data_IF_014824192923
#
_entry.id   IF_014824192923
#
_cell.length_a   1.000
_cell.length_b   1.000
_cell.length_c   1.000
_cell.angle_alpha   90.00
_cell.angle_beta   90.00
_cell.angle_gamma   90.00
#
_symmetry.space_group_name_H-M   'P 1'
#
loop_
_entity.id
_entity.type
_entity.pdbx_description
1 polymer ?
#
# COMPACT_ATOMS: atom_id res chain seq x y z
N UNK A 1 20.40 -40.21 3.64
CA UNK A 1 20.03 -39.53 2.55
C UNK A 1 18.16 -39.48 2.34
N UNK A 2 17.91 -37.98 2.53
CA UNK A 2 16.65 -37.34 2.55
C UNK A 2 15.90 -37.50 1.02
N UNK A 3 14.93 -38.31 0.74
CA UNK A 3 14.36 -38.31 -0.61
C UNK A 3 13.82 -36.62 -1.44
N UNK A 4 14.12 -35.78 -2.25
CA UNK A 4 13.43 -34.32 -2.90
C UNK A 4 11.77 -35.02 -2.88
N UNK A 5 11.27 -34.00 -1.64
CA UNK A 5 9.87 -33.44 -1.71
C UNK A 5 9.37 -33.01 -3.30
N UNK A 6 8.70 -33.83 -3.95
CA UNK A 6 7.95 -33.73 -4.71
C UNK A 6 6.67 -32.45 -4.63
N UNK A 7 7.13 -31.52 -4.97
CA UNK A 7 5.97 -30.66 -5.25
C UNK A 7 5.10 -30.85 -6.48
N UNK A 8 3.99 -31.85 -5.56
CA UNK A 8 2.62 -31.81 -6.06
C UNK A 8 2.70 -30.28 -6.61
N UNK A 9 2.07 -29.86 -7.78
CA UNK A 9 1.35 -28.58 -8.49
C UNK A 9 0.24 -29.35 -8.75
N UNK A 10 -0.68 -28.34 -8.12
CA UNK A 10 -2.08 -28.24 -8.20
C UNK A 10 -2.94 -28.59 -9.08
N UNK A 11 -3.45 -29.86 -9.67
CA UNK A 11 -4.32 -29.93 -11.23
C UNK A 11 -4.41 -28.46 -11.76
N UNK A 12 -4.26 -28.12 -12.75
CA UNK A 12 -4.42 -26.98 -13.73
C UNK A 12 -6.06 -27.12 -13.88
N UNK A 13 -6.73 -25.82 -13.77
CA UNK A 13 -8.11 -25.76 -13.33
C UNK A 13 -8.63 -25.93 -15.22
N UNK A 14 -9.55 -26.37 -15.49
CA UNK A 14 -10.03 -26.08 -16.85
C UNK A 14 -9.68 -24.63 -17.53
N UNK A 15 -9.10 -24.34 -18.84
CA UNK A 15 -9.16 -23.16 -19.35
C UNK A 15 -10.47 -23.09 -19.27
N UNK A 16 -11.20 -23.57 -20.28
CA UNK A 16 -12.61 -23.07 -20.52
C UNK A 16 -13.77 -22.33 -19.35
N UNK A 17 -13.65 -22.95 -18.36
CA UNK A 17 -14.54 -23.22 -17.03
C UNK A 17 -13.79 -21.58 -16.47
N UNK A 18 -12.59 -21.57 -16.40
CA UNK A 18 -11.71 -20.19 -16.26
C UNK A 18 -11.76 -19.22 -16.79
N UNK A 19 -12.01 -19.24 -18.09
CA UNK A 19 -12.46 -18.11 -19.62
C UNK A 19 -14.25 -17.62 -19.01
N UNK A 20 -14.93 -18.52 -19.02
CA UNK A 20 -16.15 -18.52 -18.73
C UNK A 20 -16.51 -17.53 -17.51
N UNK A 21 -15.84 -18.07 -16.25
CA UNK A 21 -15.61 -16.99 -14.96
C UNK A 21 -15.47 -15.67 -15.03
N UNK A 22 -14.13 -15.77 -15.88
CA UNK A 22 -14.07 -14.54 -16.15
C UNK A 22 -14.38 -13.54 -16.93
N UNK A 23 -15.51 -13.91 -18.13
CA UNK A 23 -15.76 -13.34 -18.83
C UNK A 23 -17.35 -12.75 -18.14
N UNK A 24 -17.85 -13.96 -17.27
CA UNK A 24 -19.13 -13.57 -16.54
C UNK A 24 -19.02 -12.45 -15.33
N UNK A 25 -17.78 -12.09 -14.88
CA UNK A 25 -17.08 -11.26 -13.66
C UNK A 25 -17.27 -9.71 -14.33
N UNK A 26 -16.14 -10.16 -16.30
CA UNK A 26 -15.76 -8.53 -16.76
C UNK A 26 -17.29 -8.17 -17.12
N UNK A 27 -18.30 -8.80 -17.75
CA UNK A 27 -19.52 -7.97 -17.96
C UNK A 27 -20.17 -8.09 -17.03
N UNK A 28 -20.11 -8.43 -15.58
CA UNK A 28 -21.03 -8.04 -14.65
C UNK A 28 -20.53 -6.66 -13.82
N UNK A 29 -19.25 -6.16 -14.10
CA UNK A 29 -18.87 -4.96 -13.60
C UNK A 29 -18.51 -4.31 -14.62
N UNK A 30 -18.09 -4.48 -15.60
CA UNK A 30 -18.89 -3.36 -16.86
C UNK A 30 -20.05 -2.71 -16.92
N UNK A 31 -20.66 -3.65 -16.66
CA UNK A 31 -22.39 -2.97 -16.39
C UNK A 31 -22.89 -2.38 -14.64
N UNK A 32 -22.03 -2.74 -13.92
CA UNK A 32 -22.38 -1.98 -12.73
C UNK A 32 -21.81 -0.42 -12.38
N UNK A 33 -20.11 -0.66 -13.41
CA UNK A 33 -19.10 0.42 -13.12
C UNK A 33 -20.65 1.66 -14.06
N UNK A 34 -21.14 1.04 -15.44
CA UNK A 34 -21.26 2.07 -16.16
C UNK A 34 -22.71 2.62 -16.17
N UNK A 35 -23.29 1.73 -14.96
CA UNK A 35 -24.47 2.26 -14.08
C UNK A 35 -23.96 2.96 -12.99
N UNK A 36 -23.22 3.03 -12.35
CA UNK A 36 -22.46 4.06 -11.20
C UNK A 36 -22.19 5.05 -11.84
N UNK A 37 -21.34 4.95 -13.14
CA UNK A 37 -20.89 6.77 -13.77
C UNK A 37 -22.12 7.05 -14.12
N UNK A 38 -23.02 6.54 -14.90
CA UNK A 38 -24.22 7.37 -15.13
C UNK A 38 -25.26 7.63 -13.98
N UNK A 39 -25.09 7.46 -13.19
CA UNK A 39 -25.78 8.01 -11.93
C UNK A 39 -25.37 8.71 -11.27
N UNK A 40 -23.58 8.58 -11.24
CA UNK A 40 -22.92 9.99 -10.93
C UNK A 40 -22.93 11.38 -11.88
N UNK A 41 -22.75 10.78 -13.65
CA UNK A 41 -23.44 12.14 -14.21
C UNK A 41 -24.51 12.84 -14.11
N UNK A 42 -25.94 12.35 -13.91
CA UNK A 42 -26.76 12.27 -13.48
C UNK A 42 -27.16 13.53 -12.10
N UNK A 43 -26.30 13.10 -11.48
CA UNK A 43 -26.19 13.84 -10.19
C UNK A 43 -25.66 15.08 -10.10
N UNK A 44 -24.59 14.99 -11.32
CA UNK A 44 -23.58 16.11 -11.55
C UNK A 44 -22.54 15.97 -10.58
N UNK A 45 -21.42 15.85 -11.70
CA UNK A 45 -20.00 16.36 -10.78
C UNK A 45 -19.95 17.85 -10.13
N UNK A 46 -20.51 17.82 -8.87
CA UNK A 46 -19.82 18.92 -7.85
C UNK A 46 -18.18 18.56 -7.53
N UNK A 47 -17.21 19.87 -8.29
CA UNK A 47 -15.95 19.56 -7.61
C UNK A 47 -15.58 19.96 -5.71
N UNK A 48 -14.92 18.61 -5.63
CA UNK A 48 -14.96 18.34 -4.17
C UNK A 48 -14.76 20.01 -3.62
N UNK A 49 -15.57 21.32 -2.56
CA UNK A 49 -15.43 21.83 -2.05
C UNK A 49 -14.08 21.51 -0.99
N UNK A 50 -12.94 22.60 -0.44
CA UNK A 50 -12.33 22.30 0.70
C UNK A 50 -13.02 22.21 1.60
N UNK A 51 -14.42 22.25 1.91
CA UNK A 51 -15.09 22.24 2.84
C UNK A 51 -14.41 22.23 3.99
N UNK A 52 -13.43 20.72 4.31
CA UNK A 52 -12.91 20.76 5.33
C UNK A 52 -11.27 21.37 5.85
N UNK A 53 -10.61 22.50 4.99
CA UNK A 53 -9.83 23.27 4.95
C UNK A 53 -8.50 22.08 4.53
N UNK A 54 -8.95 21.10 4.32
CA UNK A 54 -7.11 20.26 4.04
C UNK A 54 -6.55 20.79 3.30
N UNK A 55 -6.84 20.96 2.27
CA UNK A 55 -5.41 21.51 1.08
C UNK A 55 -4.99 23.02 1.30
N UNK A 56 -6.14 23.68 2.23
CA UNK A 56 -5.12 24.94 3.16
C UNK A 56 -4.29 24.77 3.99
N UNK A 57 -4.63 23.69 4.95
CA UNK A 57 -3.63 22.74 5.82
C UNK A 57 -2.45 22.72 5.02
N UNK A 58 -2.09 21.66 3.93
CA UNK A 58 -1.47 21.34 3.25
C UNK A 58 -0.41 22.46 2.78
N UNK A 59 -1.21 23.46 2.22
CA UNK A 59 -0.46 24.58 1.82
C UNK A 59 0.63 25.54 2.82
N UNK A 60 -0.53 25.79 4.33
CA UNK A 60 0.03 26.20 4.90
C UNK A 60 1.31 25.74 5.66
N UNK A 61 1.21 24.09 5.48
CA UNK A 61 2.40 23.20 6.36
C UNK A 61 3.43 23.30 4.93
N UNK A 62 3.45 23.26 3.63
CA UNK A 62 4.14 23.48 2.71
C UNK A 62 4.83 24.80 3.05
N UNK A 63 4.02 25.80 2.95
CA UNK A 63 4.74 27.48 2.74
C UNK A 63 5.59 27.28 3.79
N UNK A 64 5.34 26.93 4.83
CA UNK A 64 6.13 26.76 5.93
C UNK A 64 7.49 25.57 6.39
N UNK A 65 7.57 24.88 5.69
CA UNK A 65 8.59 23.79 5.59
C UNK A 65 9.62 24.23 4.36
N UNK A 66 9.49 25.33 2.98
CA UNK A 66 9.59 25.36 2.82
C UNK A 66 10.36 27.01 3.08
N UNK A 67 10.35 27.47 3.85
CA UNK A 67 10.70 28.52 4.94
C UNK A 67 11.68 27.89 5.77
N UNK A 68 12.04 26.85 5.47
CA UNK A 68 13.08 25.78 6.53
C UNK A 68 14.08 25.16 5.69
N UNK A 69 14.68 25.75 5.02
CA UNK A 69 15.68 24.89 3.98
C UNK A 69 16.60 23.92 4.73
N UNK A 70 16.98 24.45 5.81
CA UNK A 70 18.08 23.72 6.59
C UNK A 70 17.43 22.37 7.18
N UNK A 71 15.93 22.42 7.86
CA UNK A 71 15.21 21.12 8.00
C UNK A 71 14.85 19.86 6.64
N UNK A 72 14.61 20.87 6.03
CA UNK A 72 14.06 20.01 4.28
C UNK A 72 15.55 19.16 3.95
N UNK A 73 16.84 19.75 3.98
CA UNK A 73 17.80 19.07 3.33
C UNK A 73 18.42 18.23 4.30
N UNK A 74 18.19 18.28 5.76
CA UNK A 74 18.38 17.47 7.24
C UNK A 74 17.32 16.03 6.64
N UNK A 75 16.02 16.49 6.37
CA UNK A 75 15.32 14.98 6.48
C UNK A 75 15.75 14.97 4.85
N UNK A 76 16.17 15.12 4.14
CA UNK A 76 16.37 14.56 2.82
C UNK A 76 17.68 13.73 2.94
N UNK A 77 18.43 14.35 3.99
CA UNK A 77 19.98 13.63 4.35
C UNK A 77 19.98 12.31 5.01
N UNK A 78 18.53 12.56 6.08
CA UNK A 78 18.85 11.22 6.82
C UNK A 78 17.99 9.95 6.03
N UNK A 79 16.93 10.83 4.66
CA UNK A 79 16.28 9.50 3.74
C UNK A 79 16.89 9.08 3.44
N UNK A 80 18.32 9.85 2.81
CA UNK A 80 19.78 8.97 1.79
C UNK A 80 20.31 8.24 2.79
N UNK A 81 20.62 8.61 3.96
CA UNK A 81 21.26 7.92 5.14
C UNK A 81 20.51 6.32 5.19
N UNK A 82 18.98 6.27 5.48
CA UNK A 82 18.40 4.85 5.76
C UNK A 82 18.34 4.46 4.47
N UNK A 83 18.20 4.81 3.67
CA UNK A 83 18.49 4.24 2.17
C UNK A 83 19.60 3.61 1.79
N UNK A 84 21.06 4.11 1.73
CA UNK A 84 22.29 3.46 1.81
C UNK A 84 22.11 2.59 3.17
N UNK A 85 21.88 2.13 3.81
CA UNK A 85 21.85 1.95 5.20
C UNK A 85 20.82 0.28 4.61
N UNK A 86 19.62 0.18 4.46
CA UNK A 86 19.05 -0.39 3.80
C UNK A 86 19.88 -1.24 2.63
N UNK A 87 19.95 -0.27 1.20
CA UNK A 87 20.93 -1.09 0.64
C UNK A 87 21.89 -2.15 0.87
N UNK A 88 22.78 -1.34 1.88
CA UNK A 88 24.30 -2.31 2.32
C UNK A 88 23.61 -3.25 3.65
N UNK A 89 22.82 -3.74 4.22
CA UNK A 89 22.52 -4.64 4.86
C UNK A 89 20.96 -5.51 4.25
N UNK A 90 20.78 -5.24 3.20
CA UNK A 90 20.29 -5.85 1.76
C UNK A 90 20.93 -6.80 1.37
N UNK A 91 22.13 -6.10 1.00
CA UNK A 91 23.75 -7.29 -0.25
C UNK A 91 24.15 -7.79 0.95
N UNK A 92 24.14 -7.63 2.47
CA UNK A 92 25.06 -8.54 2.77
C UNK A 92 23.77 -9.35 3.43
N UNK A 93 22.72 -9.58 3.90
CA UNK A 93 21.48 -10.52 4.11
C UNK A 93 21.35 -11.72 2.71
N UNK A 94 21.87 -10.54 1.47
CA UNK A 94 21.61 -11.66 0.57
C UNK A 94 23.10 -12.52 0.38
N UNK A 95 24.01 -11.87 0.81
CA UNK A 95 25.33 -12.63 1.04
C UNK A 95 25.80 -13.68 1.97
N UNK A 96 24.18 -13.79 2.63
CA UNK A 96 23.86 -14.81 3.73
C UNK A 96 24.42 -14.67 5.33
N UNK A 97 25.07 -13.16 5.24
CA UNK A 97 25.53 -12.49 6.73
C UNK A 97 24.82 -12.29 7.21
N UNK A 98 24.07 -12.67 8.77
CA UNK A 98 23.55 -11.53 9.87
C UNK A 98 23.52 -10.09 9.47
N UNK A 99 22.80 -9.59 9.11
CA UNK A 99 22.68 -8.18 9.49
C UNK A 99 21.17 -7.66 9.84
N UNK A 100 21.40 -6.86 10.98
CA UNK A 100 20.36 -6.40 11.61
C UNK A 100 19.20 -5.47 10.43
N UNK A 101 17.85 -5.48 10.80
CA UNK A 101 17.44 -4.62 9.81
C UNK A 101 17.34 -3.17 9.77
N UNK A 102 17.61 -2.27 8.87
CA UNK A 102 17.11 -0.64 9.24
C UNK A 102 16.03 -0.35 9.74
N UNK A 103 14.70 -0.54 9.24
CA UNK A 103 13.09 -0.43 9.98
C UNK A 103 12.36 -1.42 10.31
N UNK A 104 11.85 -1.68 11.22
CA UNK A 104 11.07 -2.86 11.83
C UNK A 104 9.72 -2.44 11.91
N UNK A 105 8.64 -2.48 11.87
CA UNK A 105 7.24 -2.46 12.02
C UNK A 105 7.12 -2.57 13.43
N UNK A 106 5.85 -1.60 14.05
CA UNK A 106 5.58 -1.58 14.97
C UNK A 106 4.79 -2.77 15.15
N UNK A 107 4.91 -3.11 16.82
CA UNK A 107 4.82 -4.54 17.46
C UNK A 107 2.92 -4.75 17.12
N UNK A 108 2.09 -3.54 16.80
CA UNK A 108 0.69 -3.80 16.52
C UNK A 108 0.38 -3.27 14.96
N UNK A 109 1.27 -3.32 14.56
CA UNK A 109 0.81 -2.91 12.26
C UNK A 109 1.19 -4.45 12.33
N UNK A 110 -0.38 -5.00 12.33
CA UNK A 110 -0.72 -6.74 11.52
C UNK A 110 -0.65 -6.72 9.78
N UNK A 111 -0.08 -5.29 9.35
CA UNK A 111 -0.01 -5.82 7.88
C UNK A 111 1.04 -6.58 7.44
N UNK A 112 2.84 -6.64 8.34
CA UNK A 112 3.96 -7.20 8.17
C UNK A 112 4.05 -8.32 8.79
N UNK A 113 2.38 -9.49 9.01
CA UNK A 113 3.18 -10.39 10.18
C UNK A 113 3.46 -11.57 9.58
N UNK A 114 3.17 -11.85 8.03
CA UNK A 114 3.65 -13.09 7.42
C UNK A 114 5.32 -12.92 7.19
N UNK A 115 5.62 -14.08 7.43
CA UNK A 115 6.90 -14.22 7.93
C UNK A 115 8.07 -14.32 6.44
N UNK A 116 7.33 -13.94 5.39
CA UNK A 116 7.83 -13.57 4.29
C UNK A 116 7.69 -12.26 4.38
N UNK A 117 7.61 -11.02 4.33
CA UNK A 117 7.52 -10.33 5.25
C UNK A 117 9.53 -9.99 5.45
N UNK A 118 10.09 -10.94 6.16
CA UNK A 118 11.27 -11.23 7.16
C UNK A 118 12.12 -11.75 5.90
N UNK A 119 11.78 -13.31 5.44
CA UNK A 119 12.65 -14.30 5.02
C UNK A 119 12.84 -14.30 3.59
N UNK A 120 11.86 -13.30 3.17
CA UNK A 120 11.64 -13.47 1.40
C UNK A 120 13.00 -11.41 0.99
N UNK A 121 13.57 -11.58 0.55
CA UNK A 121 14.53 -10.66 0.05
C UNK A 121 13.94 -8.97 -0.05
N UNK A 122 12.98 -9.75 -1.26
CA UNK A 122 12.32 -8.54 -2.14
C UNK A 122 11.06 -8.11 -0.95
N UNK A 123 10.53 -8.95 -0.65
CA UNK A 123 9.14 -8.46 0.09
C UNK A 123 10.06 -7.81 1.57
N UNK A 124 11.10 -8.24 2.19
CA UNK A 124 11.23 -7.42 3.51
C UNK A 124 12.12 -6.14 2.58
N UNK A 125 12.74 -5.87 1.68
CA UNK A 125 13.20 -5.05 0.66
C UNK A 125 11.99 -3.74 0.42
N UNK A 126 10.98 -4.30 0.57
CA UNK A 126 9.81 -3.34 0.13
C UNK A 126 9.19 -3.00 1.62
N UNK A 127 9.09 -3.64 2.18
CA UNK A 127 8.34 -3.25 3.66
C UNK A 127 9.50 -2.44 4.22
N UNK A 128 10.78 -2.31 4.26
CA UNK A 128 11.89 -1.61 4.71
C UNK A 128 11.60 -0.29 4.19
N UNK A 129 11.33 -0.12 2.91
CA UNK A 129 11.57 0.75 1.68
C UNK A 129 10.51 1.73 2.47
N UNK A 130 9.25 1.09 2.15
CA UNK A 130 8.16 1.62 2.52
C UNK A 130 8.18 2.48 4.38
N UNK A 131 8.92 1.55 5.42
CA UNK A 131 8.67 1.77 6.66
C UNK A 131 9.41 3.31 6.80
N UNK A 132 10.89 3.39 6.25
CA UNK A 132 11.35 4.22 6.05
C UNK A 132 10.83 5.56 5.25
N UNK A 133 10.37 5.47 4.32
CA UNK A 133 9.78 6.72 3.42
C UNK A 133 8.71 6.78 4.41
N UNK A 134 7.84 6.20 5.21
CA UNK A 134 6.16 6.67 5.97
C UNK A 134 6.98 7.58 7.20
N UNK A 135 7.77 6.61 7.68
CA UNK A 135 7.81 7.64 9.04
C UNK A 135 8.80 9.10 8.20
N UNK A 136 9.72 8.96 7.13
CA UNK A 136 10.40 10.25 6.67
C UNK A 136 9.62 11.33 6.33
N UNK A 137 8.71 10.74 5.68
CA UNK A 137 7.19 11.63 5.62
C UNK A 137 6.83 12.19 6.45
N UNK A 138 5.97 11.48 7.42
CA UNK A 138 5.38 11.24 8.99
C UNK A 138 6.40 12.87 9.54
N UNK A 139 7.73 12.31 9.87
CA UNK A 139 8.49 13.18 10.46
C UNK A 139 8.73 14.78 10.11
N UNK A 140 8.82 14.73 8.67
CA UNK A 140 9.41 15.82 7.73
C UNK A 140 7.96 16.92 8.32
N UNK A 141 6.74 16.12 7.77
CA UNK A 141 5.47 17.25 7.74
C UNK A 141 4.55 17.17 9.12
N UNK A 142 4.94 16.28 10.31
CA UNK A 142 4.79 16.62 11.28
C UNK A 142 5.50 17.50 12.51
N UNK A 143 6.65 17.78 12.17
CA UNK A 143 7.09 17.96 13.41
C UNK A 143 7.26 19.60 12.56
N UNK A 144 6.35 20.64 11.46
CA UNK A 144 6.96 21.28 11.14
C UNK A 144 6.13 22.81 12.28
N UNK A 145 7.37 23.92 12.21
CA UNK A 145 6.88 24.57 13.46
C UNK A 145 5.83 26.09 12.88
N UNK A 146 5.58 25.92 14.15
CA UNK A 146 4.85 27.41 13.67
C UNK A 146 3.34 27.30 12.77
N UNK A 147 3.20 26.09 12.51
CA UNK A 147 1.63 25.64 12.26
C UNK A 147 0.73 25.70 13.37
N UNK A 148 -0.68 26.19 13.60
CA UNK A 148 -1.29 26.33 14.76
C UNK A 148 -2.32 24.54 14.74
N UNK A 149 -2.52 24.40 16.04
CA UNK A 149 -3.05 23.30 16.41
C UNK A 149 -4.28 22.70 15.79
N UNK A 150 -5.12 22.94 14.77
CA UNK A 150 -5.94 22.83 14.22
C UNK A 150 -5.09 22.06 12.90
N UNK A 151 -4.24 22.85 12.00
CA UNK A 151 -3.92 22.70 10.90
C UNK A 151 -2.61 21.28 11.22
N UNK A 152 -2.07 21.43 12.29
CA UNK A 152 -0.91 20.22 12.89
C UNK A 152 -1.69 18.96 13.26
N UNK A 153 -2.90 18.67 13.23
CA UNK A 153 -3.94 17.92 13.37
C UNK A 153 -4.44 16.90 12.35
N UNK A 154 -5.00 18.05 11.21
CA UNK A 154 -5.33 18.01 10.12
C UNK A 154 -3.97 16.89 9.08
N UNK A 155 -3.04 17.91 8.84
CA UNK A 155 -2.16 17.53 8.64
C UNK A 155 -1.61 15.93 9.06
N UNK A 156 -1.01 15.96 9.86
CA UNK A 156 -0.95 14.47 10.52
C UNK A 156 -1.70 13.29 10.62
N UNK A 157 -2.98 13.82 10.36
CA UNK A 157 -4.39 12.82 10.30
C UNK A 157 -4.20 12.27 9.04
N UNK A 158 -4.28 12.96 8.24
CA UNK A 158 -4.63 12.41 6.40
C UNK A 158 -2.84 12.57 5.96
N UNK A 159 -2.01 13.01 6.13
CA UNK A 159 -0.64 12.42 6.14
C UNK A 159 -0.15 10.82 6.52
N UNK A 160 -0.98 10.20 7.90
CA UNK A 160 -1.20 9.24 8.23
C UNK A 160 -1.76 8.22 7.26
N UNK A 161 -3.00 8.75 6.60
CA UNK A 161 -3.81 7.99 6.10
C UNK A 161 -3.58 8.03 4.34
N UNK A 162 -2.83 8.56 4.60
CA UNK A 162 -1.64 8.90 2.81
C UNK A 162 -0.58 7.52 2.91
N UNK A 163 0.01 7.72 3.95
CA UNK A 163 0.92 6.82 4.00
C UNK A 163 0.24 5.20 4.13
N UNK A 164 -0.50 5.22 4.95
CA UNK A 164 -0.99 4.05 5.19
C UNK A 164 -1.89 3.22 3.48
N UNK A 165 -2.32 4.58 3.14
CA UNK A 165 -3.15 3.82 1.62
C UNK A 165 -2.00 3.27 0.77
N UNK A 166 -0.62 3.43 0.68
CA UNK A 166 0.25 3.45 -0.20
C UNK A 166 1.43 2.02 0.43
N UNK A 167 1.06 1.61 1.15
CA UNK A 167 1.36 0.30 2.30
C UNK A 167 1.43 -1.05 0.90
N UNK A 168 2.72 -1.05 0.95
CA UNK A 168 2.86 -2.60 0.03
C UNK A 168 1.47 -3.68 0.32
N UNK A 169 1.35 -3.91 1.82
CA UNK A 169 0.26 -4.55 1.89
C UNK A 169 -0.80 -4.76 0.77
N UNK A 170 -1.86 -3.77 0.53
CA UNK A 170 -2.45 -3.37 0.33
C UNK A 170 -2.59 -3.85 -1.76
N UNK A 171 -1.50 -3.82 -2.36
CA UNK A 171 -1.61 -4.47 -3.64
C UNK A 171 -1.56 -6.00 -3.54
N UNK A 172 -2.04 -6.26 -4.50
CA UNK A 172 -2.15 -8.02 -4.72
C UNK A 172 -0.35 -8.85 -5.11
N UNK A 173 -0.13 -7.86 -5.68
CA UNK A 173 1.44 -7.85 -6.25
C UNK A 173 2.94 -8.17 -5.56
N UNK A 174 2.54 -6.97 -4.35
CA UNK A 174 3.64 -6.67 -3.19
C UNK A 174 3.03 -7.28 -1.91
N UNK A 175 1.63 -7.83 -2.09
CA UNK A 175 1.86 -8.75 -0.38
C UNK A 175 1.82 -10.54 -0.69
N UNK A 176 2.46 -10.95 0.25
CA UNK A 176 3.20 -12.12 -0.40
C UNK A 176 1.90 -13.35 0.15
N UNK A 177 0.94 -12.60 0.94
CA UNK A 177 0.32 -13.69 1.17
C UNK A 177 -1.06 -13.92 0.14
N UNK A 178 -1.39 -12.62 -0.29
CA UNK A 178 -2.19 -12.25 -1.62
C UNK A 178 -1.74 -12.90 -2.74
N UNK A 179 -0.02 -12.65 -2.73
CA UNK A 179 0.44 -13.02 -3.96
C UNK A 179 0.55 -15.14 -4.01
N UNK A 180 1.06 -15.48 -3.07
CA UNK A 180 0.89 -16.68 -2.86
C UNK A 180 -0.81 -17.36 -3.25
N UNK A 181 -1.75 -16.82 -2.53
CA UNK A 181 -3.09 -17.50 -2.67
C UNK A 181 -3.23 -17.28 -4.19
N UNK A 182 -2.93 -16.32 -5.16
CA UNK A 182 -3.30 -15.71 -6.28
C UNK A 182 -2.48 -17.02 -7.31
N UNK A 183 -1.27 -17.29 -6.80
CA UNK A 183 -0.56 -18.67 -7.59
C UNK A 183 -1.27 -19.74 -7.17
N UNK A 184 -1.52 -19.94 -5.88
CA UNK A 184 -2.28 -21.23 -5.66
C UNK A 184 -3.41 -21.85 -6.46
N UNK A 185 -4.51 -20.34 -5.86
CA UNK A 185 -5.64 -20.35 -6.82
C UNK A 185 -5.71 -19.85 -8.01
N UNK A 186 -4.76 -19.68 -9.01
CA UNK A 186 -4.34 -19.08 -10.23
C UNK A 186 -5.51 -18.22 -10.76
N UNK A 187 -5.44 -17.46 -9.29
CA UNK A 187 -6.24 -16.03 -9.69
C UNK A 187 -7.84 -15.93 -9.67
N UNK A 188 -8.20 -17.19 -8.65
CA UNK A 188 -9.56 -17.68 -8.38
C UNK A 188 -9.51 -16.48 -6.77
N UNK A 189 -9.20 -16.33 -6.12
CA UNK A 189 -8.91 -15.45 -5.05
C UNK A 189 -9.72 -14.59 -5.30
N UNK A 190 -8.67 -13.66 -6.30
CA UNK A 190 -9.27 -12.30 -6.73
C UNK A 190 -10.19 -11.98 -7.23
N UNK A 191 -10.99 -13.15 -8.33
CA UNK A 191 -12.39 -13.33 -8.96
C UNK A 191 -13.51 -12.95 -7.66
N UNK A 192 -12.90 -13.78 -6.84
CA UNK A 192 -14.16 -14.18 -5.82
C UNK A 192 -14.04 -12.69 -5.03
N UNK A 193 -12.77 -11.94 -4.89
CA UNK A 193 -12.78 -11.04 -3.99
C UNK A 193 -13.49 -9.55 -4.61
N UNK A 194 -13.16 -9.77 -5.88
CA UNK A 194 -13.99 -8.89 -7.16
C UNK A 194 -15.30 -8.81 -6.83
N UNK A 195 -16.03 -10.23 -7.14
CA UNK A 195 -17.50 -10.38 -7.51
C UNK A 195 -17.75 -10.38 -5.78
N UNK A 196 -17.56 -9.97 -4.44
CA UNK A 196 -17.93 -9.34 -3.27
C UNK A 196 -17.99 -8.10 -3.29
N UNK A 197 -16.58 -7.34 -3.77
CA UNK A 197 -17.01 -5.67 -4.16
C UNK A 197 -18.12 -5.54 -4.81
N UNK A 198 -18.48 -6.41 -6.49
CA UNK A 198 -19.38 -5.97 -6.67
C UNK A 198 -21.19 -6.12 -5.96
N UNK A 199 -21.02 -7.14 -4.97
CA UNK A 199 -22.67 -7.28 -4.45
C UNK A 199 -22.56 -6.27 -3.64
N UNK A 200 -21.49 -5.75 -2.58
CA UNK A 200 -21.43 -4.62 -1.74
C UNK A 200 -21.56 -3.09 -2.23
N UNK A 201 -21.87 -3.13 -3.52
CA UNK A 201 -21.68 -2.16 -4.73
C UNK A 201 -23.72 -1.98 -4.96
N UNK A 202 -23.81 -3.44 -4.87
CA UNK A 202 -25.50 -3.98 -5.36
C UNK A 202 -26.16 -3.50 -4.17
N UNK A 203 -25.86 -4.09 -3.27
CA UNK A 203 -26.46 -3.70 -2.06
C UNK A 203 -26.85 -2.85 -1.20
N UNK A 204 -25.70 -1.68 -1.25
CA UNK A 204 -24.94 -0.79 -0.52
C UNK A 204 -25.48 0.61 -0.65
N UNK A 205 -25.77 0.28 -1.97
CA UNK A 205 -26.69 1.87 -2.80
C UNK A 205 -25.80 3.35 -2.49
N UNK A 206 -23.88 2.86 -2.86
CA UNK A 206 -22.89 3.98 -3.29
C UNK A 206 -22.92 4.92 -2.21
#
# INVERSE_FOLDING_TARGET
MAAPTEIEMPDLPDPTELAKTYAEVAQRASTLISDHVQRQVKRGVTPPQDELGIAQAFMDMMAKLLSNPYRLAQAQMNLVWDYFSLWQQSMLRFAGMNAAPVATPDKSDKRFKDDQWQEHFLFDFMKQSYLITARNIHDTVCCVDGLDEQTQKKVNFYTRQYIDALSPSNFALTNPEVFRETVKSHGQNLVKGLNNLLRDIEDGGG
#
